data_IF_970511965613
#
_entry.id   IF_970511965613
#
_cell.length_a   1.000
_cell.length_b   1.000
_cell.length_c   1.000
_cell.angle_alpha   90.00
_cell.angle_beta   90.00
_cell.angle_gamma   90.00
#
_symmetry.space_group_name_H-M   'P 1'
#
loop_
_entity.id
_entity.type
_entity.pdbx_description
1 polymer ?
#
# COMPACT_ATOMS: atom_id res chain seq x y z
N UNK A 1 26.63 -17.29 -71.58
CA UNK A 1 26.00 -18.27 -70.86
C UNK A 1 26.21 -18.12 -69.61
N UNK A 2 27.14 -18.65 -69.05
CA UNK A 2 27.86 -18.70 -67.47
C UNK A 2 27.82 -17.31 -67.01
N UNK A 3 28.24 -15.90 -67.36
CA UNK A 3 27.70 -15.01 -66.45
C UNK A 3 26.15 -14.98 -66.34
N UNK A 4 24.96 -15.62 -67.07
CA UNK A 4 23.77 -15.31 -66.36
C UNK A 4 23.10 -16.78 -65.37
N UNK A 5 23.98 -17.45 -65.48
CA UNK A 5 23.90 -18.78 -64.29
C UNK A 5 24.57 -17.88 -62.84
N UNK A 6 25.54 -17.62 -62.66
CA UNK A 6 26.25 -16.72 -62.10
C UNK A 6 25.19 -15.56 -61.43
N UNK A 7 24.68 -14.88 -62.10
CA UNK A 7 23.62 -13.80 -61.65
C UNK A 7 22.61 -14.26 -60.80
N UNK A 8 22.24 -15.42 -61.75
CA UNK A 8 20.81 -16.41 -61.08
C UNK A 8 21.23 -16.85 -59.40
N UNK A 9 22.62 -17.05 -59.21
CA UNK A 9 23.00 -17.91 -58.36
C UNK A 9 23.45 -16.96 -57.24
N UNK A 10 23.86 -15.80 -57.88
CA UNK A 10 24.20 -14.63 -56.85
C UNK A 10 22.64 -14.10 -56.32
N UNK A 11 21.90 -13.83 -57.03
CA UNK A 11 20.28 -13.20 -56.57
C UNK A 11 19.88 -14.48 -55.60
N UNK A 12 19.82 -16.07 -55.30
CA UNK A 12 19.38 -16.69 -54.91
C UNK A 12 20.09 -16.53 -53.63
N UNK A 13 21.47 -16.31 -53.39
CA UNK A 13 22.34 -16.12 -52.21
C UNK A 13 21.51 -14.66 -51.45
N UNK A 14 21.22 -13.85 -52.38
CA UNK A 14 20.74 -12.23 -51.65
C UNK A 14 19.63 -12.39 -51.14
N UNK A 15 18.83 -13.34 -51.71
CA UNK A 15 17.07 -13.70 -51.02
C UNK A 15 17.47 -13.84 -49.64
N UNK A 16 18.16 -15.18 -50.02
CA UNK A 16 18.33 -16.07 -48.78
C UNK A 16 19.00 -15.41 -47.43
N UNK A 17 20.33 -14.38 -47.50
CA UNK A 17 20.74 -13.29 -46.46
C UNK A 17 19.25 -12.27 -46.27
N UNK A 18 18.80 -12.24 -47.31
CA UNK A 18 17.66 -11.01 -46.90
C UNK A 18 16.49 -11.68 -45.64
N UNK A 19 15.99 -13.56 -46.32
CA UNK A 19 15.70 -13.65 -45.46
C UNK A 19 16.22 -14.23 -44.18
N UNK A 20 17.21 -14.31 -44.04
CA UNK A 20 17.83 -15.08 -42.87
C UNK A 20 18.28 -13.27 -41.78
N UNK A 21 18.67 -12.35 -42.89
CA UNK A 21 18.56 -11.13 -41.90
C UNK A 21 16.91 -10.49 -41.15
N UNK A 22 15.88 -10.93 -42.23
CA UNK A 22 14.37 -10.68 -41.61
C UNK A 22 14.61 -11.49 -40.53
N UNK A 23 14.80 -12.77 -40.18
CA UNK A 23 14.91 -13.78 -39.43
C UNK A 23 15.41 -13.10 -37.59
N UNK A 24 16.69 -12.53 -38.01
CA UNK A 24 17.24 -11.98 -37.02
C UNK A 24 16.87 -10.52 -36.85
N UNK A 25 16.47 -9.84 -37.45
CA UNK A 25 15.27 -8.31 -37.27
C UNK A 25 14.32 -9.08 -36.15
N UNK A 26 13.67 -10.50 -36.68
CA UNK A 26 12.03 -10.54 -35.88
C UNK A 26 12.79 -10.85 -34.25
N UNK A 27 13.59 -11.66 -34.51
CA UNK A 27 14.19 -12.36 -33.07
C UNK A 27 14.44 -11.31 -32.24
N UNK A 28 15.41 -10.24 -32.31
CA UNK A 28 15.55 -8.73 -32.06
C UNK A 28 14.63 -8.25 -31.40
N UNK A 29 13.79 -7.98 -32.03
CA UNK A 29 12.59 -7.35 -31.85
C UNK A 29 11.85 -8.32 -30.86
N UNK A 30 11.31 -9.28 -30.65
CA UNK A 30 11.19 -10.42 -30.00
C UNK A 30 11.93 -9.86 -28.56
N UNK A 31 12.87 -10.48 -28.08
CA UNK A 31 13.75 -10.15 -27.19
C UNK A 31 13.74 -8.32 -26.63
N UNK A 32 14.07 -7.75 -27.72
CA UNK A 32 13.40 -6.24 -27.13
C UNK A 32 12.28 -5.94 -26.32
N UNK A 33 11.37 -6.59 -26.64
CA UNK A 33 10.02 -6.41 -26.24
C UNK A 33 9.87 -7.13 -24.94
N UNK A 34 10.28 -8.71 -24.91
CA UNK A 34 10.20 -9.33 -23.58
C UNK A 34 11.47 -8.40 -22.56
N UNK A 35 12.38 -7.73 -23.16
CA UNK A 35 13.00 -6.76 -22.21
C UNK A 35 13.00 -5.44 -22.05
N UNK A 36 12.12 -5.10 -22.58
CA UNK A 36 11.02 -3.75 -21.68
C UNK A 36 9.98 -4.32 -21.09
N UNK A 37 8.99 -5.38 -21.13
CA UNK A 37 8.75 -6.05 -19.91
C UNK A 37 9.61 -6.00 -18.74
N UNK A 38 10.37 -6.67 -19.01
CA UNK A 38 11.15 -6.80 -17.56
C UNK A 38 11.71 -5.81 -16.67
N UNK A 39 12.13 -4.93 -17.62
CA UNK A 39 12.96 -3.26 -17.40
C UNK A 39 11.77 -2.45 -16.51
N UNK A 40 10.27 -2.22 -17.32
CA UNK A 40 8.52 -2.10 -16.55
C UNK A 40 8.93 -2.74 -15.01
N UNK A 41 9.04 -4.27 -14.88
CA UNK A 41 8.97 -4.37 -13.81
C UNK A 41 9.94 -4.23 -12.79
N UNK A 42 11.16 -3.92 -13.03
CA UNK A 42 12.17 -3.98 -12.42
C UNK A 42 12.19 -2.20 -11.89
N UNK A 43 11.63 -0.99 -12.86
CA UNK A 43 11.33 0.17 -12.30
C UNK A 43 10.24 0.31 -11.09
N UNK A 44 9.28 -0.34 -11.77
CA UNK A 44 8.45 -0.52 -10.46
C UNK A 44 8.84 -1.08 -8.96
N UNK A 45 9.19 -1.60 -9.42
CA UNK A 45 9.91 -2.76 -8.18
C UNK A 45 10.81 -1.76 -7.34
N UNK A 46 11.72 -1.25 -7.85
CA UNK A 46 12.76 -0.33 -7.34
C UNK A 46 12.03 1.03 -6.81
N UNK A 47 11.06 1.72 -7.53
CA UNK A 47 9.90 2.81 -7.19
C UNK A 47 9.28 2.28 -5.78
N UNK A 48 8.45 1.33 -5.90
CA UNK A 48 7.97 0.36 -4.81
C UNK A 48 8.34 0.40 -3.21
N UNK A 49 9.70 -0.56 -3.61
CA UNK A 49 10.71 -0.47 -2.68
C UNK A 49 11.24 0.96 -1.88
N UNK A 50 11.24 1.24 -2.73
CA UNK A 50 12.01 2.98 -2.56
C UNK A 50 10.51 4.00 -1.66
N UNK A 51 9.55 3.28 -1.93
CA UNK A 51 8.55 3.94 -1.51
C UNK A 51 8.18 3.21 0.57
N UNK A 52 8.32 1.96 0.48
CA UNK A 52 8.32 1.22 1.63
C UNK A 52 9.27 1.89 2.27
N UNK A 53 10.82 2.10 1.69
CA UNK A 53 11.61 2.52 3.10
C UNK A 53 10.92 4.14 3.36
N UNK A 54 10.53 4.75 2.53
CA UNK A 54 10.31 5.97 2.85
C UNK A 54 9.22 5.78 4.09
N UNK A 55 8.18 5.04 3.74
CA UNK A 55 7.01 5.16 5.04
C UNK A 55 7.85 4.47 6.19
N UNK A 56 8.68 3.20 6.36
CA UNK A 56 9.29 2.89 7.38
C UNK A 56 10.09 3.64 8.12
N UNK A 57 11.08 4.66 7.32
CA UNK A 57 11.41 6.34 7.75
C UNK A 57 10.40 6.88 8.48
N UNK A 58 9.33 7.36 7.50
CA UNK A 58 8.15 8.06 8.72
C UNK A 58 7.86 7.90 9.85
N UNK A 59 7.35 5.87 9.98
CA UNK A 59 7.58 5.81 11.12
C UNK A 59 8.38 5.77 11.98
N UNK A 60 10.00 5.35 11.92
CA UNK A 60 10.65 5.35 12.52
C UNK A 60 10.95 6.93 13.24
N UNK A 61 10.68 8.01 12.33
CA UNK A 61 11.11 9.18 12.83
C UNK A 61 9.94 10.19 13.61
N UNK A 62 8.55 8.83 13.99
CA UNK A 62 7.69 8.84 14.97
C UNK A 62 8.40 9.89 16.34
N UNK A 63 7.66 10.21 17.02
CA UNK A 63 8.48 10.68 18.32
C UNK A 63 7.58 11.58 19.24
N UNK A 64 6.86 10.63 20.55
CA UNK A 64 6.39 11.14 21.34
C UNK A 64 7.03 10.82 22.89
N UNK A 65 7.19 12.71 23.12
CA UNK A 65 7.61 12.85 24.86
C UNK A 65 6.05 12.62 25.31
N UNK A 66 6.51 12.30 26.61
CA UNK A 66 5.39 12.64 27.45
C UNK A 66 5.85 12.69 28.95
N UNK A 67 5.85 13.51 29.86
CA UNK A 67 6.08 13.76 31.43
C UNK A 67 6.28 12.45 31.84
N UNK A 68 7.36 12.15 32.66
CA UNK A 68 7.29 10.91 33.52
C UNK A 68 6.87 11.23 34.84
N UNK A 69 6.16 10.31 35.09
CA UNK A 69 5.28 9.45 36.14
C UNK A 69 6.05 9.53 37.59
N UNK A 70 5.99 10.89 38.21
CA UNK A 70 6.58 11.04 39.46
C UNK A 70 8.13 12.22 39.69
N UNK A 71 8.28 12.72 38.17
CA UNK A 71 9.81 13.40 37.86
C UNK A 71 9.53 14.49 36.79
N UNK A 72 8.38 15.50 37.66
CA UNK A 72 7.93 17.04 36.41
C UNK A 72 9.72 17.45 35.82
N UNK A 73 10.42 16.80 35.39
CA UNK A 73 11.90 17.23 34.79
C UNK A 73 12.20 15.80 33.76
N UNK A 74 11.59 15.15 33.92
CA UNK A 74 12.31 14.00 32.87
C UNK A 74 10.94 13.46 32.00
N UNK A 75 11.59 13.71 30.80
CA UNK A 75 10.50 13.04 29.58
C UNK A 75 10.57 11.55 29.43
N UNK A 76 9.06 10.93 29.32
CA UNK A 76 9.60 9.36 28.54
C UNK A 76 9.51 9.85 27.23
N UNK A 77 10.37 9.20 26.37
CA UNK A 77 10.85 9.71 24.79
C UNK A 77 9.75 8.38 24.62
N UNK A 78 9.10 7.85 23.84
CA UNK A 78 8.67 6.52 23.04
C UNK A 78 8.74 7.14 21.52
N UNK A 79 9.30 6.49 20.78
CA UNK A 79 10.07 6.22 19.43
C UNK A 79 9.24 5.43 18.18
N UNK A 80 9.31 5.51 17.26
CA UNK A 80 8.88 4.95 15.93
C UNK A 80 7.85 3.86 16.28
N UNK A 81 7.61 2.87 15.89
CA UNK A 81 6.08 1.64 15.67
C UNK A 81 5.66 1.67 17.06
N UNK A 82 6.31 1.67 18.08
CA UNK A 82 5.51 1.86 19.35
C UNK A 82 4.59 3.34 20.12
N UNK A 83 4.79 4.48 19.17
CA UNK A 83 4.09 5.71 18.92
C UNK A 83 2.24 4.99 18.96
N UNK A 84 2.01 4.20 18.17
CA UNK A 84 0.85 3.95 17.29
C UNK A 84 0.09 3.34 18.64
N UNK A 85 0.40 2.31 19.83
CA UNK A 85 0.17 2.22 21.02
C UNK A 85 -0.75 2.69 21.84
N UNK A 86 0.59 4.58 21.86
CA UNK A 86 0.29 5.40 22.22
C UNK A 86 -1.30 6.07 21.85
N UNK A 87 -1.08 5.98 20.63
CA UNK A 87 -2.17 6.91 19.82
C UNK A 87 -3.53 6.27 19.97
N UNK A 88 -3.46 4.53 19.95
CA UNK A 88 -4.51 3.79 19.70
C UNK A 88 -5.12 4.38 21.33
N UNK A 89 -4.24 4.28 22.63
CA UNK A 89 -5.01 4.57 23.72
C UNK A 89 -5.43 5.88 24.29
N UNK A 90 -4.91 6.81 23.31
CA UNK A 90 -5.39 8.50 23.76
C UNK A 90 -6.67 8.26 22.42
N UNK A 91 -6.81 7.70 21.80
CA UNK A 91 -8.27 7.71 20.73
C UNK A 91 -9.31 6.51 21.43
N UNK A 92 -8.82 5.56 22.11
CA UNK A 92 -9.88 4.93 23.03
C UNK A 92 -10.18 5.99 24.18
N UNK A 93 -9.53 6.59 25.23
CA UNK A 93 -9.79 7.06 25.81
C UNK A 93 -10.78 8.44 25.80
N UNK A 94 -10.22 9.18 24.62
CA UNK A 94 -11.53 10.10 23.61
C UNK A 94 -12.78 9.74 23.47
N UNK A 95 -12.94 8.12 23.36
CA UNK A 95 -14.18 7.51 22.83
C UNK A 95 -14.74 7.14 23.63
N UNK A 96 -14.24 6.21 25.29
CA UNK A 96 -14.94 6.55 26.19
C UNK A 96 -15.27 7.93 26.79
N UNK A 97 -14.79 8.66 26.55
CA UNK A 97 -14.90 9.90 27.20
C UNK A 97 -16.30 10.74 26.41
N UNK A 98 -16.18 10.48 25.37
CA UNK A 98 -17.43 10.75 24.53
C UNK A 98 -18.75 10.38 24.76
N UNK A 99 -18.49 8.98 24.73
CA UNK A 99 -19.65 7.73 25.47
C UNK A 99 -20.18 8.06 26.50
N UNK A 100 -19.51 8.75 27.58
CA UNK A 100 -19.75 9.37 28.80
C UNK A 100 -20.68 10.17 28.69
N UNK A 101 -20.15 11.27 27.82
CA UNK A 101 -20.23 13.01 27.83
C UNK A 101 -21.92 12.60 26.72
N UNK A 102 -22.28 11.47 25.71
CA UNK A 102 -23.73 11.47 25.17
C UNK A 102 -23.81 10.17 25.07
N UNK A 103 -24.41 9.28 26.06
CA UNK A 103 -24.84 7.93 26.01
C UNK A 103 -25.56 7.14 25.36
N UNK A 104 -26.51 8.15 25.01
CA UNK A 104 -27.93 7.77 24.06
C UNK A 104 -27.45 8.20 22.41
N UNK A 105 -26.00 8.88 22.02
CA UNK A 105 -25.82 8.89 20.67
C UNK A 105 -25.41 7.83 19.94
N UNK A 106 -25.50 8.14 18.78
CA UNK A 106 -24.92 6.57 17.78
C UNK A 106 -23.47 6.24 17.68
N UNK A 107 -23.19 5.17 17.62
CA UNK A 107 -21.92 4.37 17.78
C UNK A 107 -20.69 4.91 17.44
N UNK A 108 -21.40 5.06 16.02
CA UNK A 108 -20.39 5.72 14.61
C UNK A 108 -20.44 6.72 15.18
N UNK A 109 -21.37 7.86 14.93
CA UNK A 109 -21.22 9.10 15.37
C UNK A 109 -20.16 9.58 16.61
N UNK A 110 -20.27 9.09 17.44
CA UNK A 110 -19.22 8.65 18.82
C UNK A 110 -17.59 8.38 18.19
N UNK A 111 -17.46 7.43 17.44
CA UNK A 111 -16.40 7.11 16.77
C UNK A 111 -15.75 7.97 15.78
N UNK A 112 -16.50 8.91 14.96
CA UNK A 112 -16.01 9.76 14.13
C UNK A 112 -15.61 10.95 15.23
N UNK A 113 -16.23 11.50 16.01
CA UNK A 113 -16.38 12.81 17.03
C UNK A 113 -14.72 12.48 17.73
N UNK A 114 -14.73 11.01 18.41
CA UNK A 114 -13.72 10.51 19.35
C UNK A 114 -12.52 10.70 17.80
N UNK A 115 -12.42 9.84 17.01
CA UNK A 115 -11.12 10.65 16.04
C UNK A 115 -10.34 11.59 15.76
N UNK A 116 -11.82 12.66 15.29
CA UNK A 116 -11.68 13.70 14.75
C UNK A 116 -11.20 14.91 16.35
N UNK A 117 -10.95 14.79 17.33
CA UNK A 117 -10.91 14.96 18.27
C UNK A 117 -9.47 14.55 18.78
N UNK A 118 -9.11 13.24 18.75
CA UNK A 118 -8.05 12.99 18.23
C UNK A 118 -6.73 13.30 17.61
N UNK A 119 -7.08 13.14 16.46
CA UNK A 119 -6.98 13.59 15.12
C UNK A 119 -6.01 15.30 15.07
N UNK A 120 -6.72 16.33 15.88
CA UNK A 120 -6.63 17.70 16.06
C UNK A 120 -5.12 17.65 16.56
N UNK A 121 -4.99 17.29 17.20
CA UNK A 121 -3.98 17.11 18.25
C UNK A 121 -2.61 16.55 17.60
N UNK A 122 -2.79 15.47 16.62
CA UNK A 122 -1.65 14.63 16.33
C UNK A 122 -1.74 14.78 14.80
N UNK A 123 -2.34 15.62 13.79
CA UNK A 123 -2.84 15.43 12.22
C UNK A 123 -1.61 15.62 11.58
N UNK A 124 -0.48 16.09 11.72
CA UNK A 124 0.89 16.30 11.02
C UNK A 124 1.10 14.66 10.93
N UNK A 125 1.70 14.17 12.25
CA UNK A 125 1.89 12.83 12.49
C UNK A 125 1.30 11.48 11.38
N UNK A 126 0.06 11.49 11.99
CA UNK A 126 -0.65 10.58 11.64
C UNK A 126 -1.53 11.04 10.10
N UNK A 127 -1.76 11.85 9.57
CA UNK A 127 -2.15 12.38 8.55
C UNK A 127 -0.44 12.12 7.81
N UNK A 128 0.38 12.87 7.64
CA UNK A 128 1.32 12.61 6.86
C UNK A 128 1.48 10.59 6.60
N UNK A 129 1.73 10.01 7.37
CA UNK A 129 2.02 8.48 7.84
C UNK A 129 0.91 7.95 6.48
N UNK A 130 -0.88 8.24 7.24
CA UNK A 130 -1.69 7.52 6.05
C UNK A 130 -1.67 8.00 4.73
N UNK A 131 -1.36 9.39 4.59
CA UNK A 131 -1.17 10.36 2.75
C UNK A 131 -0.39 9.52 2.48
N UNK A 132 0.99 8.94 3.13
CA UNK A 132 1.76 7.56 2.61
C UNK A 132 1.35 6.41 2.30
N UNK A 133 1.02 5.45 2.97
CA UNK A 133 0.37 4.98 2.84
C UNK A 133 -0.54 4.77 2.02
N UNK A 134 -1.53 5.39 1.82
CA UNK A 134 -2.87 5.79 0.58
C UNK A 134 -2.15 5.72 -0.58
N UNK A 135 -0.66 6.61 -0.80
CA UNK A 135 -0.03 6.74 -2.45
C UNK A 135 0.52 5.33 -2.72
N UNK A 136 1.10 4.91 -1.74
CA UNK A 136 1.64 3.07 -2.13
C UNK A 136 0.81 2.36 -2.87
N UNK A 137 -0.46 2.35 -1.97
CA UNK A 137 -1.62 1.68 -2.54
C UNK A 137 -2.15 1.85 -4.01
N UNK A 138 -2.39 3.41 -3.73
CA UNK A 138 -2.20 4.37 -5.19
C UNK A 138 -1.35 4.03 -6.53
N UNK A 139 0.11 4.04 -6.44
CA UNK A 139 0.91 3.47 -6.99
C UNK A 139 0.74 2.45 -7.24
N UNK A 140 0.43 0.76 -6.76
CA UNK A 140 0.91 -0.65 -6.81
C UNK A 140 -1.11 -0.40 -7.81
N UNK A 141 -1.69 0.09 -7.54
CA UNK A 141 -3.12 0.01 -7.78
C UNK A 141 -3.04 0.92 -9.76
N UNK A 142 -2.17 1.57 -9.81
CA UNK A 142 -2.31 2.68 -11.23
C UNK A 142 -1.22 1.75 -11.91
N UNK A 143 -0.15 0.95 -11.61
CA UNK A 143 0.41 0.24 -12.45
C UNK A 143 0.25 -1.05 -13.55
N UNK A 144 0.92 -1.05 -14.68
CA UNK A 144 0.63 -2.18 -15.52
C UNK A 144 0.96 -3.65 -15.21
N UNK A 145 1.20 -3.60 -13.99
CA UNK A 145 1.48 -5.38 -13.42
C UNK A 145 0.65 -6.47 -13.12
N UNK A 146 0.87 -7.29 -13.24
CA UNK A 146 -0.24 -7.85 -13.29
C UNK A 146 -0.48 -8.52 -11.46
N UNK A 147 0.55 -8.90 -11.05
CA UNK A 147 1.14 -9.33 -9.20
C UNK A 147 0.80 -8.60 -8.53
N UNK A 148 -0.32 -7.39 -8.69
CA UNK A 148 -0.34 -6.34 -7.61
C UNK A 148 -0.39 -6.89 -6.19
N UNK A 149 -1.03 -7.81 -5.97
CA UNK A 149 -1.42 -8.71 -4.67
C UNK A 149 0.11 -8.92 -4.35
N UNK A 150 0.92 -9.16 -4.86
CA UNK A 150 2.09 -9.76 -4.33
C UNK A 150 2.77 -8.20 -3.58
N UNK A 151 2.66 -7.31 -4.13
CA UNK A 151 2.71 -6.38 -3.41
C UNK A 151 2.17 -5.40 -2.39
N UNK A 152 0.99 -5.63 -2.79
CA UNK A 152 0.05 -4.87 -1.67
C UNK A 152 0.09 -5.95 -0.39
N UNK A 153 0.17 -7.38 -0.30
CA UNK A 153 0.34 -8.25 0.78
C UNK A 153 2.07 -7.82 1.45
N UNK A 154 2.87 -7.25 0.97
CA UNK A 154 3.83 -7.12 1.13
C UNK A 154 3.86 -5.93 1.93
N UNK A 155 3.32 -5.24 1.51
CA UNK A 155 2.72 -3.95 2.21
C UNK A 155 1.99 -4.28 3.39
N UNK A 156 0.91 -4.92 3.56
CA UNK A 156 0.12 -5.29 4.31
C UNK A 156 1.01 -5.88 5.79
N UNK A 157 2.00 -6.53 5.35
CA UNK A 157 3.08 -7.48 6.33
C UNK A 157 3.42 -7.14 7.38
N UNK A 158 3.87 -4.89 6.88
CA UNK A 158 4.52 -3.80 7.42
C UNK A 158 3.74 -3.21 8.70
N UNK A 159 1.99 -3.59 8.26
CA UNK A 159 1.09 -2.98 9.21
C UNK A 159 1.22 -3.58 10.49
N UNK A 160 0.78 -2.83 11.95
CA UNK A 160 1.03 -3.47 13.21
C UNK A 160 -0.48 -3.83 13.52
N UNK A 161 -0.86 -4.40 14.33
CA UNK A 161 -2.54 -4.03 14.57
C UNK A 161 -3.10 -3.09 15.20
N UNK A 162 -2.04 -1.87 15.74
CA UNK A 162 -2.37 -0.64 16.15
C UNK A 162 -2.62 0.43 15.04
N UNK A 163 -1.85 0.11 13.73
CA UNK A 163 -1.68 0.74 12.54
C UNK A 163 -2.66 0.69 11.78
N UNK A 164 -3.12 -0.98 11.93
CA UNK A 164 -4.80 -1.23 11.73
C UNK A 164 -5.78 -0.78 12.21
N UNK A 165 -5.60 -0.70 13.44
CA UNK A 165 -7.01 -0.11 14.10
C UNK A 165 -7.04 1.30 13.54
N UNK A 166 -6.13 2.24 13.86
CA UNK A 166 -5.76 3.32 13.52
C UNK A 166 -6.42 3.74 12.00
N UNK A 167 -5.81 3.22 11.27
CA UNK A 167 -6.45 3.27 9.65
C UNK A 167 -7.79 3.37 9.65
N UNK A 168 -8.45 2.32 10.21
CA UNK A 168 -10.09 1.66 10.06
C UNK A 168 -10.99 3.17 10.80
N UNK A 169 -10.67 3.41 11.63
CA UNK A 169 -10.79 4.72 12.22
C UNK A 169 -10.87 6.34 11.65
N UNK A 170 -9.18 6.25 11.11
CA UNK A 170 -9.21 7.03 10.28
C UNK A 170 -10.03 7.14 8.90
N UNK A 171 -10.28 6.05 8.12
CA UNK A 171 -11.21 5.79 7.11
C UNK A 171 -12.74 5.94 7.10
N UNK A 172 -12.75 5.98 8.34
CA UNK A 172 -14.78 6.66 8.90
C UNK A 172 -14.59 8.02 8.69
N UNK A 173 -13.31 8.73 9.34
CA UNK A 173 -13.31 10.08 9.80
C UNK A 173 -13.66 10.73 8.66
N UNK A 174 -14.00 12.52 8.64
CA UNK A 174 -14.00 13.53 7.71
C UNK A 174 -12.38 13.63 7.40
N UNK A 175 -11.62 13.09 7.93
CA UNK A 175 -9.92 13.61 7.91
C UNK A 175 -9.44 11.97 7.01
N UNK A 176 -10.46 10.74 7.03
CA UNK A 176 -9.78 10.13 6.02
C UNK A 176 -10.04 10.69 4.42
N UNK A 177 -9.13 10.07 3.63
CA UNK A 177 -9.01 10.55 1.88
C UNK A 177 -10.10 9.67 1.54
N UNK A 178 -10.64 10.74 0.53
CA UNK A 178 -12.22 10.37 -0.25
C UNK A 178 -12.54 8.99 -0.58
N UNK A 179 -11.00 7.95 -0.99
CA UNK A 179 -11.47 7.06 -1.54
C UNK A 179 -10.69 6.10 -0.50
N UNK A 180 -9.79 6.26 0.65
CA UNK A 180 -9.24 5.44 1.42
C UNK A 180 -9.92 4.14 1.81
N UNK A 181 -11.27 4.02 2.48
CA UNK A 181 -12.07 3.15 2.79
C UNK A 181 -12.04 1.71 1.54
N UNK A 182 -12.83 2.53 0.54
CA UNK A 182 -12.62 1.95 -0.96
C UNK A 182 -11.41 1.03 -0.75
N UNK A 183 -10.18 1.31 -1.00
CA UNK A 183 -8.85 0.62 -1.41
C UNK A 183 -8.76 -0.57 -0.19
N UNK A 184 -9.08 0.08 1.37
CA UNK A 184 -8.89 -0.74 2.63
C UNK A 184 -9.70 -1.54 1.88
N UNK A 185 -10.72 -1.60 1.34
CA UNK A 185 -11.56 -2.88 1.11
C UNK A 185 -11.67 -3.43 0.39
N UNK A 186 -10.75 -3.60 -0.88
CA UNK A 186 -10.05 -3.65 -2.31
C UNK A 186 -8.96 -4.80 -1.83
N UNK A 187 -8.54 -4.08 -1.12
CA UNK A 187 -6.79 -4.72 -1.20
C UNK A 187 -7.19 -6.09 0.34
N UNK A 188 -8.00 -5.89 0.72
CA UNK A 188 -8.61 -6.48 2.33
C UNK A 188 -7.33 -6.37 3.40
N UNK A 189 -6.96 -5.03 3.58
CA UNK A 189 -5.88 -4.24 4.55
C UNK A 189 -6.26 -4.65 5.57
N UNK A 190 -7.48 -5.09 6.23
CA UNK A 190 -8.05 -5.04 7.85
C UNK A 190 -7.80 -6.64 7.90
N UNK A 191 -7.95 -7.48 7.34
CA UNK A 191 -7.46 -9.27 7.84
C UNK A 191 -7.13 -9.20 8.77
N UNK A 192 -5.72 -8.96 9.40
CA UNK A 192 -5.27 -9.40 10.77
C UNK A 192 -5.72 -8.03 11.50
N UNK A 193 -6.75 -7.25 11.64
CA UNK A 193 -7.31 -6.22 12.02
C UNK A 193 -8.01 -7.06 13.91
N UNK A 194 -7.15 -7.13 14.43
CA UNK A 194 -7.30 -7.81 16.11
C UNK A 194 -7.56 -6.74 17.15
N UNK A 195 -8.05 -5.33 17.22
CA UNK A 195 -8.19 -4.61 17.98
C UNK A 195 -8.70 -3.45 17.26
N UNK A 196 -10.13 -2.80 18.35
CA UNK A 196 -11.43 -2.27 17.86
C UNK A 196 -11.32 -1.50 19.34
N UNK A 197 -12.21 -0.17 19.20
CA UNK A 197 -12.67 0.35 20.46
C UNK A 197 -14.52 0.15 20.92
N UNK A 198 -14.71 -0.77 19.78
CA UNK A 198 -15.86 -1.93 20.23
C UNK A 198 -16.03 -2.57 19.49
N UNK A 199 -16.49 -4.05 20.16
CA UNK A 199 -16.32 -5.58 18.63
C UNK A 199 -17.43 -5.33 17.81
N UNK A 200 -18.57 -4.05 18.22
CA UNK A 200 -19.40 -4.43 16.88
C UNK A 200 -18.80 -3.49 15.82
N UNK A 201 -17.83 -2.83 15.74
CA UNK A 201 -17.09 -2.36 14.91
C UNK A 201 -17.11 -2.68 13.66
N UNK A 202 -16.56 -3.99 14.23
CA UNK A 202 -16.40 -5.00 12.88
C UNK A 202 -16.77 -4.63 11.59
N UNK A 203 -18.49 -4.26 11.74
CA UNK A 203 -19.35 -4.87 10.95
C UNK A 203 -19.58 -2.84 10.03
N UNK A 204 -18.56 -2.35 10.12
CA UNK A 204 -18.55 -1.10 9.15
C UNK A 204 -18.04 -0.96 7.96
N UNK A 205 -17.22 -2.23 7.50
CA UNK A 205 -16.66 -2.09 6.20
C UNK A 205 -17.14 -3.50 5.88
N UNK A 206 -16.79 -3.82 4.65
CA UNK A 206 -17.72 -5.04 3.63
C UNK A 206 -16.20 -6.13 4.34
N UNK A 207 -16.84 -7.11 4.59
CA UNK A 207 -16.44 -8.34 4.76
C UNK A 207 -15.04 -8.56 3.71
N UNK A 208 -15.31 -7.90 2.80
CA UNK A 208 -13.58 -8.04 1.25
C UNK A 208 -12.40 -7.04 2.13
N UNK A 209 -12.44 -6.23 3.16
CA UNK A 209 -11.71 -5.75 3.93
C UNK A 209 -11.07 -6.66 4.76
N UNK A 210 -11.38 -7.89 5.09
CA UNK A 210 -11.17 -8.82 6.14
C UNK A 210 -10.44 -9.97 5.32
N UNK A 211 -10.21 -10.08 3.90
CA UNK A 211 -9.83 -11.49 3.65
C UNK A 211 -9.23 -10.81 2.39
N UNK A 212 -7.72 -11.41 2.32
CA UNK A 212 -7.01 -11.43 1.27
C UNK A 212 -7.88 -11.60 -0.25
N UNK A 213 -7.74 -10.82 -1.55
CA UNK A 213 -8.30 -11.49 -2.61
C UNK A 213 -6.86 -12.79 -3.06
N UNK A 214 -7.51 -13.63 -3.66
CA UNK A 214 -7.24 -14.63 -3.80
C UNK A 214 -5.60 -14.40 -5.23
N UNK A 215 -4.48 -14.78 -4.68
CA UNK A 215 -3.75 -14.57 -5.60
C UNK A 215 -4.06 -15.25 -7.09
N UNK A 216 -4.10 -14.20 -8.32
CA UNK A 216 -4.04 -14.72 -9.64
C UNK A 216 -3.52 -16.08 -9.66
N UNK A 217 -3.99 -16.83 -9.99
CA UNK A 217 -3.18 -18.12 -10.14
C UNK A 217 -3.48 -18.24 -11.47
N UNK A 218 -1.62 -17.90 -11.99
CA UNK A 218 -1.48 -18.27 -13.36
C UNK A 218 -1.79 -19.47 -13.27
N UNK A 219 -2.96 -20.42 -14.19
CA UNK A 219 -2.67 -21.56 -14.50
C UNK A 219 -1.28 -21.86 -15.30
N UNK A 220 -0.53 -22.25 -15.16
CA UNK A 220 0.33 -23.25 -16.27
C UNK A 220 -0.58 -24.38 -16.76
N UNK A 221 -0.81 -23.73 -18.05
CA UNK A 221 -1.56 -24.82 -18.68
C UNK A 221 -0.13 -24.86 -20.18
#
# INVERSE_FOLDING_TARGET
MYAILLQKSELALQRKELELTRHEVRGQKEQLEAQNTTLKKQNFENTFFSLIDLYISIVDALEIRSPQLGSPHRDITTKGRECFSNFFFDLKREYEGERKRVPDADDLALCISAYERFAKYRQSDIGHYFSTLYKIIQFVDASEIEEKQIYINILKAQLSSYELSLLFYNCLSNYGLKHFKLYVEKCGLLEHLSLLLAPGHKGLYRESAFRSPPLVSHDCG
#
